data_IF_770084447784
#
_entry.id   IF_770084447784
#
_cell.length_a   1.000
_cell.length_b   1.000
_cell.length_c   1.000
_cell.angle_alpha   90.00
_cell.angle_beta   90.00
_cell.angle_gamma   90.00
#
_symmetry.space_group_name_H-M   'P 1'
#
loop_
_entity.id
_entity.type
_entity.pdbx_description
1 polymer ?
#
# COMPACT_ATOMS: atom_id res chain seq x y z
N UNK A 1 -4.16 2.15 22.06
CA UNK A 1 -4.49 0.60 21.57
C UNK A 1 -4.76 0.70 20.24
N UNK A 2 -5.00 2.22 19.25
CA UNK A 2 -5.50 1.73 17.92
C UNK A 2 -4.85 1.89 16.76
N UNK A 3 -3.62 2.34 16.50
CA UNK A 3 -3.36 2.18 14.92
C UNK A 3 -2.71 0.75 14.75
N UNK A 4 -2.82 -0.22 15.33
CA UNK A 4 -2.53 -1.73 15.15
C UNK A 4 -3.68 -2.06 14.38
N UNK A 5 -4.97 -1.65 14.85
CA UNK A 5 -5.93 -2.73 14.26
C UNK A 5 -6.23 -2.17 12.57
N UNK A 6 -5.69 -0.43 12.82
CA UNK A 6 -6.24 0.10 11.23
C UNK A 6 -5.02 -0.41 10.42
N UNK A 7 -4.53 -0.48 10.69
CA UNK A 7 -3.18 -1.44 9.50
C UNK A 7 -3.34 -2.31 9.58
N UNK A 8 -3.68 -3.68 10.05
CA UNK A 8 -4.62 -4.79 9.79
C UNK A 8 -5.44 -4.82 9.19
N UNK A 9 -6.54 -3.93 8.77
CA UNK A 9 -7.55 -3.86 8.19
C UNK A 9 -6.95 -3.35 6.58
N UNK A 10 -5.95 -2.32 6.50
CA UNK A 10 -5.37 -2.66 5.14
C UNK A 10 -4.83 -3.27 4.46
N UNK A 11 -4.18 -3.88 5.18
CA UNK A 11 -2.90 -5.19 4.92
C UNK A 11 -3.83 -6.32 4.06
N UNK A 12 -4.96 -6.82 4.82
CA UNK A 12 -5.83 -8.00 4.18
C UNK A 12 -6.76 -7.26 3.30
N UNK A 13 -7.19 -5.82 2.88
CA UNK A 13 -8.01 -5.64 1.90
C UNK A 13 -6.68 -5.21 1.02
N UNK A 14 -5.35 -5.19 0.68
CA UNK A 14 -4.33 -5.56 -0.04
C UNK A 14 -3.81 -7.10 -0.50
N UNK A 15 -3.98 -8.02 0.68
CA UNK A 15 -4.03 -9.53 0.28
C UNK A 15 -5.17 -9.62 -0.83
N UNK A 16 -6.48 -9.21 -0.34
CA UNK A 16 -7.54 -9.66 -0.99
C UNK A 16 -7.50 -8.93 -2.53
N UNK A 17 -7.07 -7.39 -3.05
CA UNK A 17 -6.03 -7.84 -4.15
C UNK A 17 -5.25 -8.10 -4.48
N UNK A 18 -4.25 -8.21 -3.86
CA UNK A 18 -3.40 -9.67 -5.05
C UNK A 18 -3.50 -10.52 -4.89
N UNK A 19 -4.87 -11.40 -4.29
CA UNK A 19 -5.43 -12.51 -4.70
C UNK A 19 -6.14 -12.13 -5.96
N UNK A 20 -6.38 -11.21 -6.70
CA UNK A 20 -7.44 -11.05 -7.44
C UNK A 20 -6.59 -10.77 -8.49
N UNK A 21 -5.72 -9.79 -8.92
CA UNK A 21 -4.87 -8.83 -9.87
C UNK A 21 -3.52 -10.38 -9.96
N UNK A 22 -2.83 -10.72 -9.44
CA UNK A 22 -1.87 -11.88 -9.28
C UNK A 22 -0.78 -10.86 -8.35
N UNK A 23 0.20 -11.33 -7.38
CA UNK A 23 2.04 -11.30 -7.25
C UNK A 23 2.58 -12.51 -6.88
N UNK A 24 3.47 -12.28 -6.46
CA UNK A 24 4.48 -13.27 -6.43
C UNK A 24 3.67 -14.53 -5.47
N UNK A 25 3.02 -14.47 -5.07
CA UNK A 25 2.17 -15.90 -3.94
C UNK A 25 1.18 -16.04 -4.44
N UNK A 26 0.37 -15.67 -5.92
CA UNK A 26 -0.59 -15.94 -6.72
C UNK A 26 -0.55 -15.28 -7.63
N UNK A 27 -0.95 -16.30 -8.93
CA UNK A 27 -1.07 -16.05 -10.12
C UNK A 27 -2.58 -14.87 -10.95
N UNK A 28 -3.53 -15.11 -9.92
CA UNK A 28 -4.81 -14.30 -9.66
C UNK A 28 -5.75 -14.51 -10.21
N UNK A 29 -6.67 -14.04 -10.83
CA UNK A 29 -8.08 -14.32 -11.63
C UNK A 29 -7.78 -13.65 -12.79
N UNK A 30 -7.67 -14.97 -14.47
CA UNK A 30 -7.66 -14.21 -15.36
C UNK A 30 -9.23 -13.04 -15.81
N UNK A 31 -8.97 -12.16 -16.61
CA UNK A 31 -9.90 -10.97 -17.17
C UNK A 31 -10.47 -10.36 -15.61
N UNK A 32 -10.14 -9.96 -14.46
CA UNK A 32 -9.97 -9.28 -13.71
C UNK A 32 -9.26 -8.10 -13.45
N UNK A 33 -9.52 -7.23 -13.70
CA UNK A 33 -8.53 -6.05 -13.73
C UNK A 33 -8.14 -5.26 -12.50
N UNK A 34 -7.50 -4.13 -12.62
CA UNK A 34 -7.79 -3.10 -11.10
C UNK A 34 -9.05 -3.22 -10.54
N UNK A 35 -9.30 -2.55 -11.73
CA UNK A 35 -10.70 -2.09 -11.29
C UNK A 35 -12.13 -2.70 -11.04
N UNK A 36 -12.21 -3.71 -11.43
CA UNK A 36 -13.09 -5.08 -11.60
C UNK A 36 -12.66 -5.86 -10.30
N UNK A 37 -11.68 -5.68 -9.44
CA UNK A 37 -10.57 -6.10 -7.99
C UNK A 37 -11.37 -5.31 -7.39
N UNK A 38 -11.07 -4.10 -7.39
CA UNK A 38 -11.82 -3.35 -6.51
C UNK A 38 -13.44 -2.49 -6.14
N UNK A 39 -14.44 -3.11 -7.55
CA UNK A 39 -15.43 -3.74 -7.74
C UNK A 39 -16.10 -4.46 -7.04
N UNK A 40 -15.39 -5.75 -7.04
CA UNK A 40 -15.75 -6.97 -6.29
C UNK A 40 -15.27 -6.81 -5.11
N UNK A 41 -14.16 -6.31 -4.42
CA UNK A 41 -14.10 -6.12 -2.59
C UNK A 41 -15.29 -5.07 -2.45
N UNK A 42 -15.39 -3.95 -3.26
CA UNK A 42 -16.60 -2.87 -2.73
C UNK A 42 -18.06 -3.48 -2.76
N UNK A 43 -18.10 -4.64 -3.42
CA UNK A 43 -19.77 -5.30 -3.23
C UNK A 43 -19.75 -6.43 -2.25
N UNK A 44 -18.40 -7.45 -1.68
CA UNK A 44 -18.77 -8.25 -0.72
C UNK A 44 -17.87 -7.81 0.32
N UNK A 45 -17.75 -6.58 1.05
CA UNK A 45 -17.02 -5.96 1.83
C UNK A 45 -15.72 -6.64 2.23
N UNK A 46 -14.82 -6.64 1.38
CA UNK A 46 -13.36 -7.13 1.04
C UNK A 46 -13.59 -8.39 1.33
N UNK A 47 -14.73 -9.74 1.46
CA UNK A 47 -14.49 -10.40 1.82
C UNK A 47 -14.61 -11.47 0.45
N UNK A 48 -13.24 -12.39 0.34
CA UNK A 48 -13.27 -12.90 -0.88
C UNK A 48 -13.96 -14.39 -0.70
N UNK A 49 -13.98 -15.06 0.18
CA UNK A 49 -15.07 -15.86 0.50
C UNK A 49 -16.46 -15.98 0.06
N UNK A 50 -17.07 -14.94 0.74
CA UNK A 50 -18.53 -13.84 -0.18
C UNK A 50 -18.27 -13.93 -1.40
N UNK A 51 -17.35 -13.83 -2.10
CA UNK A 51 -17.26 -13.73 -3.66
C UNK A 51 -17.28 -15.10 -4.24
N UNK A 52 -16.85 -15.43 -3.94
CA UNK A 52 -16.46 -17.58 -3.97
C UNK A 52 -17.64 -18.13 -4.13
N UNK A 53 -18.35 -17.98 -3.10
CA UNK A 53 -19.88 -19.03 -2.75
C UNK A 53 -20.29 -18.22 -3.23
N UNK A 54 -20.87 -16.68 -3.42
CA UNK A 54 -21.88 -16.20 -4.75
C UNK A 54 -21.80 -16.98 -5.96
N UNK A 55 -20.40 -16.45 -6.77
CA UNK A 55 -19.86 -17.36 -8.01
C UNK A 55 -19.98 -18.34 -8.29
N UNK A 56 -19.75 -19.12 -6.83
CA UNK A 56 -20.40 -21.08 -7.33
C UNK A 56 -21.75 -20.89 -7.08
N UNK A 57 -22.52 -20.11 -6.41
CA UNK A 57 -23.97 -20.38 -6.79
C UNK A 57 -24.48 -19.74 -7.97
N UNK A 58 -23.51 -19.05 -8.42
CA UNK A 58 -24.12 -18.19 -9.71
C UNK A 58 -24.06 -19.49 -10.99
N UNK A 59 -22.45 -20.39 -10.66
CA UNK A 59 -22.31 -21.12 -11.74
C UNK A 59 -23.46 -22.42 -11.46
N UNK A 60 -23.63 -22.66 -10.33
CA UNK A 60 -24.22 -24.15 -10.06
C UNK A 60 -26.63 -23.56 -10.37
N UNK A 61 -26.57 -22.42 -11.27
CA UNK A 61 -28.18 -22.34 -11.22
C UNK A 61 -28.64 -21.58 -9.49
N UNK A 62 -28.19 -21.66 -8.52
CA UNK A 62 -28.80 -21.33 -7.62
C UNK A 62 -29.19 -20.30 -6.86
N UNK A 63 -28.37 -19.38 -7.73
CA UNK A 63 -28.85 -17.66 -7.97
C UNK A 63 -29.03 -17.39 -9.07
N UNK A 64 -30.17 -17.35 -9.70
CA UNK A 64 -30.84 -16.83 -11.00
C UNK A 64 -30.48 -15.44 -11.15
N UNK A 65 -31.21 -15.15 -12.52
CA UNK A 65 -30.55 -13.44 -12.78
C UNK A 65 -31.64 -12.87 -12.32
N UNK A 66 -32.45 -13.28 -12.29
CA UNK A 66 -33.77 -12.64 -11.41
C UNK A 66 -33.36 -11.60 -9.66
N UNK A 67 -33.00 -12.86 -8.92
CA UNK A 67 -31.72 -12.17 -7.69
C UNK A 67 -31.05 -11.35 -7.55
N UNK A 68 -30.24 -10.83 -8.85
CA UNK A 68 -28.91 -9.71 -8.89
C UNK A 68 -29.94 -8.69 -9.58
N UNK A 69 -30.66 -8.84 -9.99
CA UNK A 69 -31.60 -7.46 -11.23
C UNK A 69 -31.49 -6.23 -10.11
N UNK A 70 -31.37 -6.11 -9.14
CA UNK A 70 -31.11 -5.03 -8.43
C UNK A 70 -29.90 -4.71 -7.99
N UNK A 71 -28.85 -5.05 -8.56
CA UNK A 71 -27.26 -4.99 -8.35
C UNK A 71 -26.96 -4.50 -9.44
N UNK A 72 -26.34 -3.21 -10.09
CA UNK A 72 -25.87 -3.70 -11.60
C UNK A 72 -24.52 -3.84 -11.66
N UNK A 73 -23.67 -4.03 -10.74
CA UNK A 73 -22.47 -4.62 -10.59
C UNK A 73 -22.78 -6.46 -11.06
N UNK A 74 -23.71 -6.82 -9.74
CA UNK A 74 -23.49 -8.00 -10.45
C UNK A 74 -23.80 -8.55 -11.83
N UNK A 75 -24.96 -8.07 -12.37
CA UNK A 75 -25.65 -7.53 -13.39
C UNK A 75 -24.18 -7.53 -14.80
N UNK A 76 -23.79 -6.95 -14.65
CA UNK A 76 -22.44 -6.57 -15.09
C UNK A 76 -21.23 -7.70 -15.34
N UNK A 77 -21.16 -8.15 -14.16
CA UNK A 77 -19.89 -8.82 -13.72
C UNK A 77 -20.14 -10.35 -14.35
N UNK A 78 -21.60 -10.86 -14.07
CA UNK A 78 -22.17 -12.03 -14.65
C UNK A 78 -21.92 -12.05 -16.58
N UNK A 79 -22.44 -10.84 -17.15
CA UNK A 79 -22.03 -10.80 -18.40
C UNK A 79 -20.44 -10.89 -18.93
N UNK A 80 -19.57 -10.38 -17.85
CA UNK A 80 -18.29 -10.44 -18.31
C UNK A 80 -17.26 -11.53 -18.06
N UNK A 81 -17.72 -11.93 -16.95
CA UNK A 81 -17.15 -13.11 -16.41
C UNK A 81 -17.49 -14.55 -16.62
N UNK A 82 -17.92 -14.70 -17.63
CA UNK A 82 -18.54 -16.04 -18.58
C UNK A 82 -17.32 -16.60 -18.53
N UNK A 83 -15.89 -16.58 -18.33
CA UNK A 83 -14.74 -17.51 -18.59
C UNK A 83 -14.24 -17.75 -17.13
N UNK A 84 -14.36 -16.60 -16.35
CA UNK A 84 -13.82 -16.14 -14.89
C UNK A 84 -13.93 -18.02 -13.84
N UNK A 85 -12.94 -18.67 -14.03
CA UNK A 85 -12.67 -20.26 -13.14
C UNK A 85 -11.71 -19.25 -11.85
N UNK A 86 -12.70 -20.08 -10.66
CA UNK A 86 -11.91 -20.03 -9.40
C UNK A 86 -11.19 -21.04 -9.19
N UNK A 87 -9.83 -21.21 -9.37
CA UNK A 87 -9.10 -22.45 -8.36
C UNK A 87 -9.78 -22.91 -7.42
N UNK A 88 -10.09 -24.09 -6.86
CA UNK A 88 -10.50 -24.86 -5.86
C UNK A 88 -10.29 -23.85 -4.46
N UNK A 89 -8.54 -23.83 -4.83
CA UNK A 89 -8.16 -23.25 -3.01
C UNK A 89 -8.46 -21.88 -3.27
N UNK A 90 -8.86 -21.39 -3.91
CA UNK A 90 -9.20 -19.84 -3.89
C UNK A 90 -10.53 -19.45 -2.74
N UNK A 91 -10.17 -18.40 -2.02
CA UNK A 91 -8.87 -17.63 -1.66
C UNK A 91 -7.90 -18.70 -0.83
N UNK A 92 -6.62 -18.96 -1.29
CA UNK A 92 -5.66 -19.54 -0.31
C UNK A 92 -5.33 -19.04 1.06
N UNK A 93 -5.87 -19.36 2.15
CA UNK A 93 -5.13 -19.37 3.62
C UNK A 93 -3.89 -18.72 3.33
N UNK A 94 -2.91 -19.79 2.74
CA UNK A 94 -1.68 -19.70 3.07
C UNK A 94 -0.80 -18.14 2.68
N UNK A 95 -1.37 -17.50 1.45
CA UNK A 95 -1.19 -16.51 0.37
C UNK A 95 -1.93 -15.16 2.32
N UNK A 96 -2.28 -15.29 2.50
CA UNK A 96 -2.93 -13.95 3.69
C UNK A 96 -1.69 -14.25 4.91
N UNK A 97 -1.87 -16.06 5.14
CA UNK A 97 -0.30 -16.33 6.45
C UNK A 97 0.77 -15.44 5.93
N UNK A 98 0.82 -15.80 4.84
CA UNK A 98 3.08 -15.82 4.37
C UNK A 98 2.95 -13.99 4.10
N UNK A 99 1.97 -13.45 3.99
CA UNK A 99 1.85 -11.53 3.83
C UNK A 99 1.52 -11.18 5.42
N UNK A 100 1.17 -11.83 6.24
CA UNK A 100 1.07 -11.18 7.47
C UNK A 100 2.22 -11.14 8.30
N UNK A 101 2.89 -12.92 8.00
CA UNK A 101 3.65 -13.26 9.38
C UNK A 101 4.97 -13.97 8.28
N UNK A 102 5.17 -13.23 7.56
CA UNK A 102 6.74 -13.21 7.24
C UNK A 102 7.99 -14.05 7.84
N UNK A 103 8.27 -14.87 7.95
CA UNK A 103 9.71 -15.08 8.23
C UNK A 103 10.74 -13.72 8.35
N UNK A 104 10.74 -13.30 9.66
CA UNK A 104 11.42 -12.11 9.62
C UNK A 104 12.88 -12.29 10.86
N UNK A 105 13.76 -11.78 10.80
CA UNK A 105 14.95 -11.62 12.06
C UNK A 105 14.29 -10.65 12.65
N UNK A 106 13.64 -10.82 13.65
CA UNK A 106 13.49 -9.60 15.07
C UNK A 106 14.51 -8.95 16.05
N UNK A 107 15.49 -8.89 15.60
CA UNK A 107 16.88 -8.45 16.28
C UNK A 107 16.44 -6.70 16.20
N UNK A 108 16.54 -6.63 17.57
CA UNK A 108 16.46 -4.84 17.99
C UNK A 108 18.01 -4.17 17.63
N UNK A 109 18.55 -4.79 16.60
CA UNK A 109 20.32 -4.23 17.00
C UNK A 109 20.44 -2.79 16.31
N UNK A 110 20.49 -2.17 16.20
CA UNK A 110 20.89 -1.02 15.61
C UNK A 110 21.90 -0.81 14.48
N UNK A 111 21.57 -0.60 13.46
CA UNK A 111 22.14 -0.74 11.98
C UNK A 111 23.31 0.38 12.34
N UNK A 112 24.41 0.16 12.03
CA UNK A 112 25.77 0.51 12.06
C UNK A 112 26.54 1.09 10.88
N UNK A 113 26.75 2.02 10.43
CA UNK A 113 27.31 2.99 9.37
C UNK A 113 28.41 2.78 9.03
N UNK A 114 29.48 2.59 8.60
CA UNK A 114 31.02 2.77 8.72
C UNK A 114 31.43 3.52 7.57
N UNK A 115 31.92 4.14 7.97
CA UNK A 115 33.28 4.89 6.65
C UNK A 115 34.02 4.17 5.48
N UNK A 116 33.51 4.01 4.52
CA UNK A 116 33.93 3.06 3.61
C UNK A 116 35.49 3.10 3.50
N UNK A 117 36.31 2.03 3.37
CA UNK A 117 37.60 2.09 2.76
C UNK A 117 38.12 2.24 1.73
N UNK A 118 38.44 3.22 0.89
CA UNK A 118 38.37 3.82 -0.23
C UNK A 118 39.36 3.06 -0.82
N UNK A 119 41.05 2.99 -0.41
CA UNK A 119 42.19 1.92 -0.90
C UNK A 119 41.47 0.62 -0.89
N UNK A 120 40.65 0.17 -0.06
CA UNK A 120 40.04 -0.84 -0.46
C UNK A 120 39.43 -1.06 -1.26
N UNK A 121 37.85 -0.65 -1.19
CA UNK A 121 37.17 -0.26 -2.84
C UNK A 121 37.61 -0.17 -4.03
N UNK A 122 38.97 0.74 -3.92
CA UNK A 122 39.64 1.11 -4.95
C UNK A 122 40.78 -0.36 -5.82
N UNK A 123 40.97 -1.37 -4.82
CA UNK A 123 41.95 -2.43 -5.17
C UNK A 123 40.64 -3.41 -5.67
N UNK A 124 39.46 -3.81 -4.79
CA UNK A 124 38.35 -4.25 -5.03
C UNK A 124 37.73 -4.40 -6.15
N UNK A 125 37.52 -2.73 -6.66
CA UNK A 125 37.02 -2.65 -8.19
C UNK A 125 37.98 -2.56 -9.36
N UNK A 126 39.19 -2.49 -9.48
CA UNK A 126 40.04 -2.55 -10.43
C UNK A 126 40.47 -4.20 -10.18
N UNK A 127 40.34 -4.89 -9.57
CA UNK A 127 40.24 -6.18 -9.96
C UNK A 127 39.18 -7.19 -10.24
N UNK A 128 37.70 -6.67 -9.71
CA UNK A 128 36.51 -7.29 -10.00
C UNK A 128 36.17 -6.49 -11.35
N UNK A 129 36.29 -5.32 -11.54
CA UNK A 129 35.68 -4.64 -12.84
C UNK A 129 36.90 -4.34 -14.10
N UNK A 130 36.18 -3.86 -15.31
CA UNK A 130 37.64 -3.42 -16.31
C UNK A 130 37.56 -2.27 -16.53
N UNK A 131 37.62 -1.71 -15.27
CA UNK A 131 37.99 -0.54 -14.87
C UNK A 131 39.62 0.22 -14.88
N UNK A 132 39.59 1.34 -15.29
CA UNK A 132 41.37 1.39 -15.32
C UNK A 132 40.56 2.65 -13.58
N UNK A 133 41.69 3.12 -12.48
CA UNK A 133 41.60 3.86 -11.74
C UNK A 133 40.96 5.08 -11.89
N UNK A 134 41.40 5.43 -13.11
CA UNK A 134 40.90 6.99 -13.50
C UNK A 134 39.26 7.02 -13.36
N UNK A 135 38.72 5.91 -13.76
CA UNK A 135 37.28 5.90 -13.94
C UNK A 135 36.67 5.53 -12.57
N UNK A 136 37.18 4.71 -11.73
CA UNK A 136 37.06 4.26 -9.95
C UNK A 136 37.37 5.68 -9.46
N UNK A 137 38.06 6.66 -9.74
CA UNK A 137 37.96 7.56 -8.94
C UNK A 137 37.52 8.73 -9.20
N UNK A 138 37.08 8.92 -10.46
CA UNK A 138 35.57 9.77 -10.85
C UNK A 138 34.09 9.22 -10.14
N UNK A 139 33.81 7.94 -9.97
CA UNK A 139 32.78 7.55 -9.02
C UNK A 139 33.32 8.06 -7.58
N UNK A 140 34.17 6.99 -7.08
CA UNK A 140 34.62 7.45 -5.57
C UNK A 140 34.75 9.07 -5.13
N UNK A 141 35.23 9.79 -5.65
CA UNK A 141 35.37 10.92 -5.32
C UNK A 141 34.38 11.94 -4.84
N UNK A 142 33.37 11.57 -5.60
CA UNK A 142 32.07 12.41 -5.32
C UNK A 142 31.14 11.91 -4.57
N UNK A 143 31.27 10.68 -4.29
CA UNK A 143 30.50 10.26 -3.41
C UNK A 143 31.26 10.34 -1.68
N UNK A 144 32.82 10.45 -1.53
CA UNK A 144 33.02 10.91 -0.75
C UNK A 144 32.96 12.41 -0.28
N UNK A 145 32.83 13.20 -0.82
CA UNK A 145 32.65 14.74 -1.16
C UNK A 145 31.20 14.78 -0.32
N UNK A 146 30.16 13.65 -0.81
CA UNK A 146 28.75 13.83 -0.24
C UNK A 146 28.73 13.14 0.88
N UNK A 147 29.28 12.60 1.38
CA UNK A 147 29.36 11.69 2.77
C UNK A 147 29.79 12.77 3.78
N UNK A 148 31.05 13.25 3.99
CA UNK A 148 31.42 13.95 4.39
C UNK A 148 31.10 15.14 4.81
N UNK A 149 29.75 15.64 3.69
CA UNK A 149 29.40 16.69 3.75
C UNK A 149 28.32 16.15 4.58
N UNK A 150 27.51 14.97 4.49
CA UNK A 150 26.59 15.03 5.26
C UNK A 150 26.91 14.43 6.85
N UNK A 151 28.30 13.76 6.71
CA UNK A 151 28.71 14.30 8.29
C UNK A 151 28.64 15.50 9.25
N UNK A 152 29.11 16.68 8.49
CA UNK A 152 29.11 17.76 9.29
C UNK A 152 27.81 18.78 9.04
N UNK A 153 26.94 18.36 8.04
CA UNK A 153 25.88 19.45 7.77
C UNK A 153 24.30 18.62 7.97
N UNK A 154 24.87 17.25 8.53
CA UNK A 154 23.94 16.08 8.59
C UNK A 154 23.26 16.05 7.73
N UNK A 155 21.60 14.85 7.51
CA UNK A 155 21.36 14.66 6.49
C UNK A 155 19.68 15.11 7.05
N UNK A 156 19.29 15.47 5.53
CA UNK A 156 17.73 15.74 6.04
C UNK A 156 16.65 14.99 6.23
N UNK A 157 16.25 14.83 7.39
CA UNK A 157 15.43 14.40 8.00
C UNK A 157 13.74 14.23 7.53
N UNK A 158 13.42 15.55 7.17
CA UNK A 158 12.18 15.56 6.41
C UNK A 158 12.43 16.48 4.91
N UNK A 159 11.56 15.98 4.22
CA UNK A 159 10.70 16.77 2.55
C UNK A 159 10.90 17.79 2.56
N UNK A 160 10.44 18.65 3.80
CA UNK A 160 9.92 19.85 3.98
C UNK A 160 11.18 21.02 3.88
N UNK A 161 12.21 20.37 4.79
CA UNK A 161 13.18 21.41 4.34
C UNK A 161 14.04 20.74 3.16
N UNK A 162 13.91 20.15 2.48
CA UNK A 162 13.88 19.83 1.49
C UNK A 162 13.86 21.28 -0.21
N UNK A 163 12.67 22.12 0.46
CA UNK A 163 11.91 22.95 -0.42
C UNK A 163 12.13 24.37 0.52
N UNK A 164 12.80 24.63 1.55
CA UNK A 164 13.05 25.55 2.48
C UNK A 164 14.79 26.10 1.83
N UNK A 165 15.55 25.02 0.94
CA UNK A 165 16.78 25.40 0.18
C UNK A 165 18.15 25.74 1.64
N UNK A 166 17.70 24.63 2.60
CA UNK A 166 18.81 24.42 2.98
C UNK A 166 19.82 23.27 3.15
N UNK A 167 19.41 22.36 1.93
CA UNK A 167 20.36 21.35 1.79
C UNK A 167 19.59 20.60 0.63
N UNK A 168 20.87 20.65 -0.32
CA UNK A 168 20.70 19.48 -1.70
C UNK A 168 20.45 20.13 -2.79
N UNK A 169 21.65 20.04 -3.73
CA UNK A 169 21.71 20.08 -5.10
C UNK A 169 21.09 20.61 -5.81
N UNK A 170 21.75 22.36 -6.19
CA UNK A 170 20.95 23.09 -7.06
C UNK A 170 21.10 24.43 -7.39
N UNK A 171 21.94 25.24 -6.27
CA UNK A 171 22.14 26.24 -6.07
C UNK A 171 22.39 27.19 -7.41
N UNK A 172 20.96 27.32 -8.15
CA UNK A 172 20.88 28.27 -9.48
C UNK A 172 19.69 29.37 -8.87
N UNK A 173 20.55 30.13 -8.75
CA UNK A 173 19.63 31.55 -8.17
C UNK A 173 18.50 31.85 -9.06
N UNK A 174 17.04 31.83 -8.94
CA UNK A 174 16.22 33.37 -8.75
C UNK A 174 15.75 33.79 -7.64
N UNK A 175 15.50 35.08 -7.42
CA UNK A 175 15.10 35.71 -6.08
C UNK A 175 15.10 36.61 -6.73
N UNK A 176 13.38 37.10 -6.71
CA UNK A 176 13.11 38.38 -6.35
C UNK A 176 12.97 39.54 -7.89
N UNK A 177 13.35 39.32 -8.88
CA UNK A 177 13.26 39.81 -10.25
C UNK A 177 12.51 39.05 -11.57
N UNK A 178 11.54 38.22 -11.22
CA UNK A 178 10.54 37.68 -12.25
C UNK A 178 10.68 37.52 -13.64
N UNK A 179 11.33 35.66 -14.03
CA UNK A 179 10.72 35.97 -15.09
C UNK A 179 11.19 34.23 -15.51
N UNK A 180 10.58 33.69 -16.53
CA UNK A 180 9.71 31.85 -15.81
C UNK A 180 10.85 30.64 -16.00
N UNK A 181 10.55 29.55 -14.97
CA UNK A 181 10.65 28.09 -15.29
C UNK A 181 9.10 27.75 -15.40
N UNK A 182 8.69 26.68 -16.81
CA UNK A 182 7.25 26.21 -16.96
C UNK A 182 6.35 25.98 -15.70
N UNK A 183 5.40 26.24 -15.66
CA UNK A 183 4.36 25.13 -14.90
C UNK A 183 3.97 24.16 -15.72
N UNK A 184 4.28 22.51 -14.53
CA UNK A 184 4.51 21.55 -14.64
C UNK A 184 3.01 21.20 -14.77
N UNK A 185 2.13 21.04 -15.64
CA UNK A 185 0.48 19.97 -16.29
C UNK A 185 0.83 18.88 -15.22
N UNK A 186 0.03 18.94 -14.40
CA UNK A 186 -0.38 17.68 -13.16
C UNK A 186 -1.27 16.97 -13.93
N UNK A 187 -0.94 15.82 -14.66
CA UNK A 187 -1.70 14.32 -15.52
C UNK A 187 -2.80 14.69 -14.44
N UNK A 188 -4.26 14.48 -15.08
CA UNK A 188 -5.15 14.42 -14.53
C UNK A 188 -5.46 13.36 -14.06
N UNK A 189 -5.52 12.34 -13.18
CA UNK A 189 -5.63 10.88 -13.15
C UNK A 189 -7.17 10.36 -13.51
N UNK A 190 -7.20 8.89 -13.87
CA UNK A 190 -8.50 8.83 -14.29
C UNK A 190 -9.41 8.87 -13.00
N UNK A 191 -10.63 10.02 -13.57
CA UNK A 191 -11.90 9.93 -12.82
C UNK A 191 -12.24 8.79 -12.29
N UNK A 192 -12.19 7.72 -13.22
CA UNK A 192 -12.66 6.01 -12.37
C UNK A 192 -11.75 5.80 -11.05
N UNK A 193 -10.91 6.05 -11.05
CA UNK A 193 -10.18 5.44 -10.20
C UNK A 193 -10.38 6.40 -8.84
N UNK A 194 -10.56 7.86 -9.19
CA UNK A 194 -10.98 9.12 -8.32
C UNK A 194 -11.88 8.47 -7.54
N UNK A 195 -12.88 8.02 -7.83
CA UNK A 195 -14.52 7.93 -7.68
C UNK A 195 -14.62 6.84 -7.53
N UNK A 196 -13.54 5.77 -7.57
CA UNK A 196 -13.86 4.59 -6.64
C UNK A 196 -13.08 4.68 -5.00
N UNK A 197 -11.88 5.07 -5.18
CA UNK A 197 -11.26 5.79 -4.27
C UNK A 197 -12.09 6.42 -3.06
N UNK A 198 -13.05 7.46 -3.46
CA UNK A 198 -13.60 8.45 -2.92
C UNK A 198 -14.83 7.15 -1.89
N UNK A 199 -15.17 6.75 -2.93
CA UNK A 199 -16.83 5.88 -2.30
C UNK A 199 -15.83 4.69 -0.93
N UNK A 200 -14.69 4.35 -1.49
CA UNK A 200 -13.83 3.62 -0.12
C UNK A 200 -13.47 4.14 0.89
N UNK A 201 -13.30 5.38 0.88
CA UNK A 201 -12.68 6.35 1.97
C UNK A 201 -14.02 6.82 2.61
N UNK A 202 -15.13 7.17 2.06
CA UNK A 202 -16.81 7.26 2.77
C UNK A 202 -17.02 6.20 3.71
N UNK A 203 -16.64 4.72 3.10
CA UNK A 203 -17.02 3.45 3.79
C UNK A 203 -16.65 3.03 4.91
N UNK A 204 -15.57 3.83 4.93
CA UNK A 204 -13.93 3.29 5.63
C UNK A 204 -14.81 4.38 7.22
N UNK A 205 -14.50 5.65 6.68
CA UNK A 205 -15.60 6.30 8.05
C UNK A 205 -16.75 6.06 8.68
N UNK A 206 -17.81 5.39 7.74
CA UNK A 206 -19.05 4.78 8.35
C UNK A 206 -18.78 3.78 9.08
N UNK A 207 -17.68 3.00 8.61
CA UNK A 207 -17.28 1.62 10.00
C UNK A 207 -16.59 2.27 11.12
N UNK A 208 -16.05 3.20 10.99
CA UNK A 208 -15.41 4.02 12.06
C UNK A 208 -16.56 4.65 12.69
N UNK A 209 -17.42 5.04 12.20
CA UNK A 209 -18.39 5.79 13.08
C UNK A 209 -19.78 4.70 13.70
N UNK A 210 -19.72 3.66 12.99
CA UNK A 210 -20.16 2.45 13.92
C UNK A 210 -19.62 1.75 14.80
N UNK A 211 -18.56 1.49 14.65
CA UNK A 211 -17.68 0.79 15.67
C UNK A 211 -17.58 1.74 16.91
N UNK A 212 -17.78 3.08 17.01
CA UNK A 212 -17.68 3.93 18.21
C UNK A 212 -19.24 4.41 18.52
N UNK A 213 -19.91 4.22 18.01
CA UNK A 213 -21.83 4.55 18.39
C UNK A 213 -22.11 3.04 19.20
N UNK A 214 -21.18 1.71 19.10
CA UNK A 214 -21.77 0.47 19.43
C UNK A 214 -20.86 0.31 21.05
N UNK A 215 -19.50 0.80 20.70
CA UNK A 215 -18.90 0.91 22.15
C UNK A 215 -19.27 1.75 23.12
N UNK A 216 -19.82 3.42 22.39
CA UNK A 216 -20.66 4.13 23.62
C UNK A 216 -22.32 3.99 24.00
N UNK A 217 -22.28 2.81 23.28
CA UNK A 217 -23.74 2.54 23.91
C UNK A 217 -23.34 1.03 24.83
N UNK A 218 -22.48 0.28 24.86
CA UNK A 218 -21.90 -1.01 25.76
C UNK A 218 -21.72 -0.08 27.39
N UNK A 219 -21.13 1.20 27.42
CA UNK A 219 -20.72 1.75 28.48
C UNK A 219 -22.02 2.29 29.49
N UNK A 220 -22.81 2.69 28.58
CA UNK A 220 -24.49 3.34 29.23
C UNK A 220 -25.37 2.07 29.69
N UNK A 221 -25.21 0.55 29.61
CA UNK A 221 -25.96 -0.28 30.62
C UNK A 221 -25.20 -0.81 31.60
N UNK A 222 -23.90 -0.58 31.74
CA UNK A 222 -23.34 -1.05 33.24
C UNK A 222 -23.02 -0.06 34.18
N UNK A 223 -24.35 1.06 34.23
CA UNK A 223 -24.56 1.85 35.59
C UNK A 223 -25.65 1.28 36.02
N UNK A 224 -25.50 0.25 37.18
CA UNK A 224 -27.09 -0.55 37.66
C UNK A 224 -26.91 0.42 39.19
N UNK A 225 -27.91 0.71 39.84
CA UNK A 225 -28.36 1.43 40.76
C UNK A 225 -27.36 1.20 41.81
N UNK A 226 -26.79 2.10 42.72
CA UNK A 226 -26.04 2.19 44.03
C UNK A 226 -26.98 1.69 45.36
N UNK A 227 -27.53 0.50 45.86
CA UNK A 227 -28.06 0.45 47.28
C UNK A 227 -27.32 0.75 48.18
N UNK A 228 -28.20 1.56 48.79
CA UNK A 228 -28.38 2.45 50.17
C UNK A 228 -29.22 1.88 51.12
N UNK A 229 -28.90 1.03 52.21
CA UNK A 229 -29.96 1.02 53.02
C UNK A 229 -28.95 0.52 54.80
N UNK A 230 -29.85 1.44 55.30
CA UNK A 230 -29.62 1.57 57.05
C UNK A 230 -30.75 0.57 57.63
#
# INVERSE_FOLDING_TARGET
>A
MLPRVRIQSHARQLIAVANLLGSDYTEGLAGVGPVTALEILGEFDGSLVKFREWWEAVQMNVITKENDEGNPFRKKFRKNATKLFLPPPFPDPRIAQACIEPEIESDALPFQWGVPDLDALRTFLMATTVRTQERTDDVLVPVIKDMNRRADEGTQANIKAFFDGGVGVGAARINARGEACAPRKRLEGSRRLGNALGRMAERVQRVDMQGVEAEERADEDEVGPATNDL
#
